data_IF_377355069877
#
_entry.id   IF_377355069877
#
_cell.length_a   1.000
_cell.length_b   1.000
_cell.length_c   1.000
_cell.angle_alpha   90.00
_cell.angle_beta   90.00
_cell.angle_gamma   90.00
#
_symmetry.space_group_name_H-M   'P 1'
#
loop_
_entity.id
_entity.type
_entity.pdbx_description
1 polymer ?
#
# COMPACT_ATOMS: atom_id res chain seq x y z
N UNK A 1 -12.98 10.11 9.82
CA UNK A 1 -11.80 10.32 10.51
C UNK A 1 -12.04 11.42 10.50
N UNK A 2 -12.77 12.18 11.80
CA UNK A 2 -12.24 13.87 12.33
C UNK A 2 -11.36 14.11 13.19
N UNK A 3 -10.43 14.73 12.39
CA UNK A 3 -8.82 15.20 12.97
C UNK A 3 -9.18 16.01 14.66
N UNK A 4 -9.02 15.65 15.33
CA UNK A 4 -9.19 16.49 16.38
C UNK A 4 -8.36 17.60 16.36
N UNK A 5 -9.08 18.85 16.70
CA UNK A 5 -8.82 19.92 16.40
C UNK A 5 -7.36 21.25 16.20
N UNK A 6 -6.44 20.25 16.53
CA UNK A 6 -5.05 20.72 17.04
C UNK A 6 -4.21 20.57 15.37
N UNK A 7 -4.34 20.70 14.11
CA UNK A 7 -4.44 21.19 12.88
C UNK A 7 -4.92 20.12 11.71
N UNK A 8 -5.34 20.51 10.48
CA UNK A 8 -5.85 20.37 9.79
C UNK A 8 -4.79 20.18 8.84
N UNK A 9 -4.91 18.28 7.77
CA UNK A 9 -3.61 17.84 7.73
C UNK A 9 -3.52 18.69 6.00
N UNK A 10 -4.82 19.95 5.41
CA UNK A 10 -4.31 20.37 4.33
C UNK A 10 -3.92 21.85 4.61
N UNK A 11 -3.48 21.87 5.42
CA UNK A 11 -2.19 23.31 6.12
C UNK A 11 -1.10 22.91 6.21
N UNK A 12 -0.90 22.20 6.32
CA UNK A 12 0.97 21.19 6.33
C UNK A 12 0.93 21.14 4.86
N UNK A 13 2.05 22.05 4.29
CA UNK A 13 2.43 22.55 2.87
C UNK A 13 4.00 21.78 2.62
N UNK A 14 4.75 20.92 3.62
CA UNK A 14 6.09 20.04 3.57
C UNK A 14 5.02 18.57 3.87
N UNK A 15 5.11 17.96 2.43
CA UNK A 15 4.81 16.33 2.70
C UNK A 15 5.36 15.01 3.97
N UNK A 16 6.64 15.91 4.00
CA UNK A 16 6.85 14.34 4.79
C UNK A 16 6.82 14.86 6.10
N UNK A 17 6.37 16.13 6.44
CA UNK A 17 5.70 16.43 7.86
C UNK A 17 4.30 16.05 8.16
N UNK A 18 3.51 15.69 6.86
CA UNK A 18 2.02 15.67 7.06
C UNK A 18 2.43 14.32 6.82
N UNK A 19 3.39 13.40 6.15
CA UNK A 19 3.22 11.99 6.20
C UNK A 19 3.59 11.00 7.62
N UNK A 20 4.47 12.32 8.24
CA UNK A 20 4.73 11.82 9.86
C UNK A 20 3.63 11.99 10.67
N UNK A 21 2.78 13.40 10.89
CA UNK A 21 2.29 13.21 11.70
C UNK A 21 0.71 12.32 11.12
N UNK A 22 0.22 11.92 9.72
CA UNK A 22 -0.48 10.96 9.87
C UNK A 22 -0.16 9.59 10.11
N UNK A 23 0.95 9.46 9.93
CA UNK A 23 1.35 7.97 10.55
C UNK A 23 1.39 7.52 11.82
N UNK A 24 1.76 9.00 12.64
CA UNK A 24 2.28 8.70 14.41
C UNK A 24 0.14 8.63 14.60
N UNK A 25 -0.46 9.40 13.85
CA UNK A 25 -2.41 9.17 14.10
C UNK A 25 -2.85 7.83 13.77
N UNK A 26 -2.24 7.05 12.63
CA UNK A 26 -2.47 6.08 12.73
C UNK A 26 -2.31 4.43 13.08
N UNK A 27 -0.73 4.94 13.68
CA UNK A 27 -0.37 4.09 14.81
C UNK A 27 -0.87 3.92 16.15
N UNK A 28 -1.28 5.01 16.27
CA UNK A 28 -2.16 5.67 17.79
C UNK A 28 -4.22 4.46 17.43
N UNK A 29 -4.71 4.45 15.98
CA UNK A 29 -5.70 4.15 15.69
C UNK A 29 -6.06 2.56 15.19
N UNK A 30 -4.80 2.25 15.15
CA UNK A 30 -4.84 0.71 15.11
C UNK A 30 -4.45 -0.25 15.94
N UNK A 31 -4.21 0.20 17.35
CA UNK A 31 -3.90 -0.16 19.06
C UNK A 31 -2.86 -1.26 18.46
N UNK A 32 -2.94 -2.82 18.60
CA UNK A 32 -2.06 -4.06 18.66
C UNK A 32 -2.98 -4.47 17.15
N UNK A 33 -3.99 -4.23 16.71
CA UNK A 33 -4.31 -5.30 15.17
C UNK A 33 -3.24 -4.88 14.41
N UNK A 34 -3.02 -6.13 13.63
CA UNK A 34 -2.03 -5.84 12.14
C UNK A 34 -2.16 -5.46 11.02
N UNK A 35 -1.69 -4.59 10.53
CA UNK A 35 -1.80 -3.78 9.23
C UNK A 35 -0.91 -3.55 8.29
N UNK A 36 -1.30 -3.90 7.02
CA UNK A 36 -0.49 -3.11 5.94
C UNK A 36 -1.08 -1.72 5.41
N UNK A 37 0.29 -1.17 5.32
CA UNK A 37 0.14 0.44 5.12
C UNK A 37 0.73 1.21 3.95
N UNK A 38 0.20 1.61 2.73
CA UNK A 38 1.07 2.43 2.25
C UNK A 38 0.78 4.00 2.04
N UNK A 39 1.56 4.71 2.03
CA UNK A 39 0.96 6.25 1.24
C UNK A 39 2.07 6.90 0.62
N UNK A 40 1.39 7.75 -0.51
CA UNK A 40 2.36 8.02 -1.24
C UNK A 40 1.71 9.67 -1.09
N UNK A 41 2.79 10.64 -0.90
CA UNK A 41 2.40 12.50 -0.83
C UNK A 41 3.67 13.37 -1.86
N UNK A 42 2.96 13.96 -2.23
CA UNK A 42 3.95 15.68 -3.16
C UNK A 42 4.91 15.91 -1.80
N UNK A 43 6.18 16.30 -2.07
CA UNK A 43 6.93 16.87 -1.53
C UNK A 43 6.92 18.11 -1.02
N UNK A 44 6.41 18.80 -1.81
CA UNK A 44 5.68 20.31 -2.19
C UNK A 44 4.49 19.83 -2.00
N UNK A 45 3.60 20.49 -1.10
CA UNK A 45 2.27 19.98 -0.85
C UNK A 45 1.40 21.34 -0.97
N UNK A 46 0.22 21.60 -1.37
CA UNK A 46 -0.74 22.94 -1.14
C UNK A 46 -2.32 22.90 -1.16
N UNK A 47 -3.28 23.57 -0.89
CA UNK A 47 -4.55 23.50 -0.72
C UNK A 47 -4.88 22.85 -2.57
N UNK A 48 -6.15 21.93 -2.07
CA UNK A 48 -7.03 22.43 -3.03
C UNK A 48 -5.71 21.49 -5.16
N UNK A 49 -4.63 20.76 -4.71
CA UNK A 49 -3.85 20.12 -5.43
C UNK A 49 -4.29 19.54 -6.61
N UNK A 50 -5.40 18.50 -5.90
CA UNK A 50 -6.10 17.72 -6.42
C UNK A 50 -7.85 18.07 -6.27
N UNK A 51 -8.64 18.03 -7.67
CA UNK A 51 -9.91 18.50 -7.69
C UNK A 51 -10.82 16.88 -7.58
N UNK A 52 -10.97 16.68 -5.75
CA UNK A 52 -11.69 15.51 -5.51
C UNK A 52 -12.98 15.41 -5.84
N UNK A 53 -13.56 16.59 -6.53
CA UNK A 53 -14.93 16.24 -7.33
C UNK A 53 -14.94 16.61 -8.41
N UNK A 54 -13.71 16.17 -9.16
CA UNK A 54 -13.88 16.46 -10.69
C UNK A 54 -14.33 14.78 -11.22
N UNK A 55 -15.61 14.89 -12.12
CA UNK A 55 -15.74 13.42 -13.08
C UNK A 55 -14.26 12.49 -12.76
N UNK A 56 -13.23 13.23 -13.59
CA UNK A 56 -12.23 12.19 -13.97
C UNK A 56 -11.37 11.57 -12.96
N UNK A 57 -11.03 12.27 -11.78
CA UNK A 57 -10.75 11.58 -9.98
C UNK A 57 -11.60 10.97 -9.85
N UNK A 58 -13.25 11.24 -9.80
CA UNK A 58 -14.08 10.17 -9.21
C UNK A 58 -14.18 8.51 -10.09
N UNK A 59 -13.92 8.92 -11.15
CA UNK A 59 -13.83 7.92 -12.42
C UNK A 59 -12.47 6.78 -11.84
N UNK A 60 -11.67 7.47 -11.84
CA UNK A 60 -10.17 6.70 -11.92
C UNK A 60 -10.04 6.04 -10.32
N UNK A 61 -10.75 6.74 -9.27
CA UNK A 61 -10.81 6.49 -7.68
C UNK A 61 -11.52 5.08 -7.77
N UNK A 62 -12.78 5.38 -8.53
CA UNK A 62 -14.35 4.34 -8.23
C UNK A 62 -12.98 3.23 -9.36
N UNK A 63 -13.00 3.61 -10.03
CA UNK A 63 -12.23 2.30 -11.37
C UNK A 63 -10.57 2.27 -11.50
N UNK A 64 -9.86 1.74 -10.62
CA UNK A 64 -8.37 2.06 -10.60
C UNK A 64 -8.37 1.47 -12.11
N UNK A 65 -7.03 1.94 -13.13
CA UNK A 65 -6.43 1.21 -14.26
C UNK A 65 -5.93 -0.22 -13.83
N UNK A 66 -5.77 -1.02 -14.67
CA UNK A 66 -4.73 -2.20 -14.83
C UNK A 66 -5.00 -3.00 -13.62
N UNK A 67 -6.52 -3.90 -12.80
CA UNK A 67 -6.43 -4.64 -12.29
C UNK A 67 -6.73 -6.08 -12.51
N UNK A 68 -6.44 -6.51 -11.89
CA UNK A 68 -6.63 -8.19 -11.89
C UNK A 68 -8.21 -8.51 -11.18
N UNK A 69 -9.10 -9.20 -11.96
CA UNK A 69 -10.25 -9.16 -11.51
C UNK A 69 -10.22 -10.36 -10.40
N UNK A 70 -10.81 -9.78 -9.17
CA UNK A 70 -10.88 -10.31 -7.96
C UNK A 70 -8.91 -10.51 -7.42
N UNK A 71 -8.50 -9.76 -7.55
CA UNK A 71 -7.46 -9.51 -6.96
C UNK A 71 -7.19 -8.78 -5.50
N UNK A 72 -6.22 -8.53 -5.06
CA UNK A 72 -6.04 -7.78 -3.75
C UNK A 72 -5.36 -6.72 -4.26
N UNK A 73 -6.60 -5.61 -4.65
CA UNK A 73 -6.34 -4.36 -5.76
C UNK A 73 -6.69 -3.42 -4.89
N UNK A 74 -6.61 -2.15 -5.42
CA UNK A 74 -7.27 -0.93 -5.37
C UNK A 74 -9.32 -0.88 -5.76
N UNK A 75 -9.44 -1.51 -6.33
CA UNK A 75 -11.17 -1.93 -6.50
C UNK A 75 -11.44 -2.34 -5.58
N UNK A 76 -12.84 -1.37 -5.40
CA UNK A 76 -13.50 -2.13 -4.20
C UNK A 76 -15.23 -1.59 -4.28
N UNK A 77 -15.85 -2.95 -5.24
CA UNK A 77 -17.01 -2.26 -5.56
C UNK A 77 -18.49 -2.60 -4.98
N UNK A 78 -17.72 -2.62 -3.77
CA UNK A 78 -19.08 -2.87 -2.25
C UNK A 78 -18.87 -1.75 -1.35
N UNK A 79 -18.21 -0.56 -1.78
CA UNK A 79 -18.21 0.58 -1.64
C UNK A 79 -18.13 1.59 -2.21
N UNK A 80 -19.08 2.30 -1.98
CA UNK A 80 -18.93 3.90 -3.10
C UNK A 80 -17.94 4.63 -2.20
N UNK A 81 -17.96 5.56 -3.09
CA UNK A 81 -16.85 7.02 -2.70
C UNK A 81 -17.94 7.47 -1.86
N UNK A 82 -17.15 8.17 -0.59
CA UNK A 82 -17.44 9.17 0.80
C UNK A 82 -16.52 10.46 0.17
N UNK A 83 -17.87 11.65 -0.05
CA UNK A 83 -16.46 12.95 0.41
C UNK A 83 -16.55 13.25 1.99
N UNK A 84 -15.67 13.53 2.59
CA UNK A 84 -15.51 14.41 3.60
C UNK A 84 -14.73 15.67 3.28
N UNK A 85 -14.52 17.16 4.40
CA UNK A 85 -14.20 18.10 3.74
C UNK A 85 -12.80 18.24 3.07
N UNK A 86 -11.48 17.31 3.27
CA UNK A 86 -10.55 17.77 2.98
C UNK A 86 -10.36 16.24 1.62
N UNK A 87 -11.32 15.72 1.42
CA UNK A 87 -11.22 15.11 0.42
C UNK A 87 -11.87 13.91 -0.02
N UNK A 88 -11.51 12.70 -0.49
CA UNK A 88 -12.40 11.49 -1.04
C UNK A 88 -11.87 10.39 -0.09
N UNK A 89 -12.61 9.01 0.21
CA UNK A 89 -12.36 8.10 0.85
C UNK A 89 -13.23 6.83 0.02
N UNK A 90 -12.64 5.61 0.49
CA UNK A 90 -13.65 4.18 -0.04
C UNK A 90 -13.54 3.40 0.99
N UNK A 91 -14.58 2.46 1.52
CA UNK A 91 -14.01 1.04 1.71
C UNK A 91 -14.50 1.15 3.26
N UNK A 92 -13.99 0.80 4.48
CA UNK A 92 -14.41 0.36 5.99
C UNK A 92 -12.87 0.37 6.60
N UNK A 93 -12.99 0.82 7.98
CA UNK A 93 -11.98 0.66 8.37
C UNK A 93 -11.54 -0.33 9.44
N UNK A 94 -12.56 -1.36 9.27
CA UNK A 94 -12.11 -2.48 10.32
C UNK A 94 -12.10 -3.45 8.85
N UNK A 95 -12.12 -3.05 7.35
CA UNK A 95 -11.46 -3.98 6.24
C UNK A 95 -10.69 -2.90 5.55
N UNK A 96 -10.54 -2.99 4.51
CA UNK A 96 -9.81 -1.87 3.57
C UNK A 96 -10.24 -0.36 3.42
N UNK A 97 -9.19 0.05 3.41
CA UNK A 97 -9.47 2.03 3.14
C UNK A 97 -8.63 2.63 2.25
N UNK A 98 -9.34 3.23 1.40
CA UNK A 98 -8.32 3.84 0.76
C UNK A 98 -8.99 5.77 0.51
N UNK A 99 -7.87 6.64 0.81
CA UNK A 99 -8.00 8.15 1.41
C UNK A 99 -7.45 8.60 -0.04
N UNK A 100 -7.82 9.65 -0.49
CA UNK A 100 -7.36 10.91 -1.64
C UNK A 100 -7.77 12.24 -0.91
N UNK A 101 -6.66 12.90 0.21
CA UNK A 101 -6.78 14.12 0.23
C UNK A 101 -6.27 15.15 -0.80
N UNK A 102 -7.03 16.27 -0.55
CA UNK A 102 -7.45 17.33 -1.95
C UNK A 102 -5.78 17.92 -2.07
N UNK A 103 -5.03 17.58 -1.03
CA UNK A 103 -3.55 18.24 -0.75
C UNK A 103 -2.68 17.48 -1.77
N UNK A 104 -3.04 16.04 -2.11
CA UNK A 104 -2.24 15.17 -2.63
C UNK A 104 -2.36 13.86 -1.98
N UNK A 105 -2.27 13.93 -0.59
CA UNK A 105 -1.50 13.10 -0.15
C UNK A 105 -2.77 11.74 -0.39
N UNK A 106 -2.15 10.53 -0.19
CA UNK A 106 -3.15 9.43 -0.76
C UNK A 106 -2.61 8.39 0.31
N UNK A 107 -3.51 7.39 0.72
CA UNK A 107 -3.16 6.39 1.80
C UNK A 107 -4.35 5.28 1.62
N UNK A 108 -3.80 4.12 1.59
CA UNK A 108 -4.50 2.31 2.17
C UNK A 108 -4.03 2.02 2.48
N UNK A 109 -4.57 1.02 3.85
CA UNK A 109 -4.43 0.23 4.54
C UNK A 109 -5.11 -0.92 4.33
N UNK A 110 -4.92 -2.52 4.75
CA UNK A 110 -5.32 -3.19 4.96
C UNK A 110 -4.90 -4.10 5.97
N UNK A 111 -5.90 -4.42 7.14
CA UNK A 111 -5.59 -5.79 8.01
C UNK A 111 -4.83 -6.76 7.46
N UNK A 112 -3.65 -7.11 8.17
CA UNK A 112 -3.02 -8.47 7.82
C UNK A 112 -3.86 -9.57 8.54
N UNK A 113 -5.34 -10.28 7.93
CA UNK A 113 -6.06 -11.06 8.27
C UNK A 113 -6.10 -12.14 7.39
N UNK A 114 -7.21 -13.11 7.58
CA UNK A 114 -7.45 -14.36 6.56
C UNK A 114 -7.42 -13.97 4.97
N UNK A 115 -7.56 -13.12 4.64
CA UNK A 115 -7.94 -12.61 3.01
C UNK A 115 -6.64 -12.19 2.63
N UNK A 116 -5.60 -11.13 3.90
CA UNK A 116 -4.27 -11.17 3.49
C UNK A 116 -3.48 -12.09 3.64
N UNK A 117 -3.88 -13.07 4.29
CA UNK A 117 -2.95 -14.50 4.86
C UNK A 117 -3.83 -15.50 4.59
N UNK A 118 -4.15 -15.65 2.89
CA UNK A 118 -5.01 -16.21 1.79
C UNK A 118 -3.78 -17.79 2.07
N UNK A 119 -4.81 -19.02 1.39
CA UNK A 119 -4.40 -20.51 1.36
C UNK A 119 -3.95 -20.82 3.17
N UNK A 120 -4.85 -20.47 4.05
CA UNK A 120 -4.55 -21.04 5.32
C UNK A 120 -5.36 -21.26 5.92
N UNK A 121 -5.63 -22.21 6.99
CA UNK A 121 -6.42 -22.58 7.86
C UNK A 121 -6.44 -21.35 9.13
N UNK A 122 -7.67 -21.24 9.88
CA UNK A 122 -7.83 -20.43 11.03
C UNK A 122 -7.16 -20.91 12.02
N UNK A 123 -6.82 -22.23 12.36
CA UNK A 123 -5.43 -22.65 13.10
C UNK A 123 -4.17 -22.36 13.12
N UNK A 124 -3.86 -22.92 11.53
CA UNK A 124 -2.60 -22.16 11.36
C UNK A 124 -2.45 -20.75 11.11
N UNK A 125 -3.52 -19.88 10.86
CA UNK A 125 -3.55 -18.83 11.17
C UNK A 125 -3.08 -17.69 12.50
N UNK A 126 -3.91 -18.48 13.72
CA UNK A 126 -3.69 -17.88 14.89
C UNK A 126 -2.26 -18.54 15.31
N UNK A 127 -1.77 -19.52 14.49
CA UNK A 127 -0.65 -19.85 15.67
C UNK A 127 0.61 -19.58 15.17
N UNK A 128 1.14 -19.52 13.53
CA UNK A 128 1.94 -18.52 13.01
C UNK A 128 1.46 -17.96 11.77
N UNK A 129 0.79 -16.65 11.77
CA UNK A 129 0.34 -16.27 10.22
C UNK A 129 1.19 -15.84 9.28
N UNK A 130 1.15 -16.31 8.20
CA UNK A 130 1.81 -16.51 6.56
C UNK A 130 1.46 -15.31 5.74
N UNK A 131 1.98 -14.24 5.46
CA UNK A 131 1.53 -13.15 4.76
C UNK A 131 1.36 -14.22 3.13
N UNK A 132 0.36 -13.86 2.36
CA UNK A 132 0.39 -14.20 1.01
C UNK A 132 0.89 -13.68 -0.01
N UNK A 133 1.62 -14.19 -1.06
CA UNK A 133 2.43 -13.02 -2.52
C UNK A 133 1.70 -12.38 -3.20
N UNK A 134 0.50 -12.60 -3.76
CA UNK A 134 0.13 -11.92 -3.97
C UNK A 134 -0.93 -10.40 -3.68
N UNK A 135 -1.50 -10.50 -2.38
CA UNK A 135 -1.61 -9.17 -1.71
C UNK A 135 -0.46 -8.57 -0.97
N UNK A 136 0.98 -9.01 -0.85
CA UNK A 136 1.56 -8.25 -0.79
C UNK A 136 2.66 -7.84 -2.09
N UNK A 137 2.41 -8.05 -3.21
CA UNK A 137 2.67 -7.31 -4.45
C UNK A 137 1.43 -6.64 -5.20
N UNK A 138 0.70 -7.08 -5.02
CA UNK A 138 -0.76 -6.24 -5.84
C UNK A 138 -1.46 -4.69 -5.46
N UNK A 139 -1.44 -4.88 -3.62
CA UNK A 139 -1.60 -3.47 -3.24
C UNK A 139 -1.12 -2.52 -3.43
N UNK A 140 0.45 -2.78 -3.18
CA UNK A 140 1.61 -1.48 -3.28
C UNK A 140 1.37 -1.28 -4.99
N UNK A 141 1.72 -2.22 -5.95
CA UNK A 141 1.54 -1.98 -6.83
C UNK A 141 0.20 -1.08 -7.53
N UNK A 142 -1.14 -1.78 -7.37
CA UNK A 142 -2.15 -1.03 -7.83
C UNK A 142 -2.26 -0.31 -7.09
N UNK A 143 -1.41 0.13 -6.02
CA UNK A 143 -1.99 1.52 -5.36
C UNK A 143 -0.76 2.79 -6.05
N UNK A 144 -0.04 2.53 -6.56
CA UNK A 144 1.09 2.95 -7.21
C UNK A 144 0.64 3.53 -8.62
N UNK A 145 -0.11 2.22 -9.24
CA UNK A 145 -0.52 2.73 -10.46
C UNK A 145 -2.02 3.66 -10.88
N UNK A 146 -2.85 3.73 -9.82
CA UNK A 146 -3.96 4.64 -9.60
C UNK A 146 -3.26 6.20 -9.01
N UNK A 147 -2.05 6.26 -8.09
CA UNK A 147 -1.65 7.83 -7.80
C UNK A 147 -1.33 7.69 -9.02
N UNK A 148 -0.61 7.50 -9.80
CA UNK A 148 0.75 7.70 -11.20
C UNK A 148 -0.54 8.43 -11.98
N UNK A 149 -1.91 7.76 -12.57
CA UNK A 149 -3.11 8.35 -13.03
C UNK A 149 -3.42 9.43 -12.25
N UNK A 150 -3.79 9.60 -11.41
CA UNK A 150 -4.18 10.86 -10.08
C UNK A 150 -3.18 12.06 -10.47
N UNK A 151 -2.06 11.93 -10.54
CA UNK A 151 -0.99 12.93 -10.34
C UNK A 151 -1.39 13.59 -12.34
N UNK A 152 -1.00 12.69 -13.10
CA UNK A 152 -1.26 13.06 -14.63
C UNK A 152 -2.90 14.04 -14.95
N UNK A 153 -3.75 13.57 -14.19
CA UNK A 153 -4.95 14.31 -13.94
C UNK A 153 -5.00 15.19 -13.65
N UNK A 154 -4.08 15.51 -12.46
CA UNK A 154 -4.26 16.67 -11.56
C UNK A 154 -2.97 17.52 -11.86
N UNK A 155 -1.85 17.03 -12.73
CA UNK A 155 -0.69 17.85 -13.43
C UNK A 155 0.27 18.51 -12.39
N UNK A 156 0.45 16.80 -11.65
CA UNK A 156 1.23 17.22 -10.38
C UNK A 156 2.75 17.48 -11.05
N UNK A 157 3.40 18.33 -11.01
CA UNK A 157 5.28 18.14 -11.25
C UNK A 157 6.59 18.43 -10.18
N UNK A 158 5.54 17.97 -9.28
CA UNK A 158 7.04 17.73 -8.04
C UNK A 158 7.17 16.55 -7.88
N UNK A 159 7.92 16.04 -6.99
CA UNK A 159 8.63 14.61 -6.49
C UNK A 159 7.67 14.32 -5.38
N UNK A 160 7.88 13.21 -5.48
CA UNK A 160 6.68 11.97 -4.19
C UNK A 160 7.37 11.57 -3.72
N UNK A 161 6.96 11.64 -1.99
CA UNK A 161 7.41 10.77 -1.10
C UNK A 161 6.37 9.55 -0.92
N UNK A 162 6.83 7.94 -0.59
CA UNK A 162 6.62 6.89 -1.14
C UNK A 162 6.74 6.20 0.82
N UNK A 163 5.97 6.19 1.62
CA UNK A 163 6.03 4.75 2.66
C UNK A 163 5.24 4.21 2.75
N UNK A 164 5.78 2.38 2.50
CA UNK A 164 5.25 1.54 2.91
C UNK A 164 5.50 0.69 4.63
N UNK A 165 4.70 0.05 5.00
CA UNK A 165 4.81 -0.19 6.72
C UNK A 165 3.57 -1.44 6.61
N UNK A 166 4.42 -2.56 7.23
CA UNK A 166 3.50 -3.38 8.20
C UNK A 166 3.81 -3.60 9.56
N UNK A 167 2.22 -3.34 9.80
CA UNK A 167 2.51 -2.72 11.76
C UNK A 167 1.82 -4.21 12.22
N UNK A 168 2.35 -4.38 13.70
CA UNK A 168 1.94 -5.34 14.66
C UNK A 168 1.91 -6.71 14.10
N UNK A 169 3.47 -7.12 13.05
CA UNK A 169 3.00 -8.04 12.22
C UNK A 169 4.40 -8.98 12.74
N UNK A 170 4.70 -8.87 14.00
CA UNK A 170 5.64 -9.77 15.25
C UNK A 170 5.03 -10.99 14.67
N UNK A 171 5.61 -12.19 14.39
CA UNK A 171 5.23 -13.74 14.37
C UNK A 171 5.20 -13.91 12.93
N UNK A 172 4.93 -12.82 12.17
CA UNK A 172 4.61 -13.30 10.46
C UNK A 172 5.42 -13.51 9.36
N UNK A 173 5.21 -14.72 8.94
CA UNK A 173 6.09 -15.41 7.76
C UNK A 173 5.65 -14.95 6.39
N UNK A 174 6.63 -14.84 5.33
CA UNK A 174 6.23 -15.23 4.05
C UNK A 174 6.99 -16.35 3.15
N UNK A 175 6.50 -16.94 2.50
CA UNK A 175 7.13 -17.99 1.27
C UNK A 175 8.00 -17.08 0.27
N UNK A 176 9.22 -17.15 -0.33
CA UNK A 176 9.52 -16.43 -1.64
C UNK A 176 8.89 -17.03 -2.52
N UNK A 177 8.92 -16.78 -3.58
CA UNK A 177 9.01 -17.23 -5.24
C UNK A 177 7.03 -17.08 -5.37
N UNK A 178 6.85 -17.59 -6.64
CA UNK A 178 5.03 -17.87 -6.97
C UNK A 178 4.64 -18.39 -6.24
N UNK A 179 3.30 -18.50 -5.56
CA UNK A 179 2.59 -19.28 -5.41
C UNK A 179 2.47 -21.12 -6.32
N UNK A 180 2.49 -20.63 -7.20
CA UNK A 180 2.76 -21.89 -8.42
C UNK A 180 4.01 -22.73 -8.01
N UNK A 181 5.17 -21.89 -7.89
CA UNK A 181 6.51 -22.57 -7.90
C UNK A 181 6.75 -24.06 -7.15
N UNK A 182 7.60 -24.50 -7.42
CA UNK A 182 7.89 -25.57 -6.63
C UNK A 182 8.89 -24.90 -5.07
N UNK A 183 9.59 -24.07 -5.23
CA UNK A 183 9.98 -22.99 -4.52
C UNK A 183 9.13 -22.65 -3.38
N UNK A 184 7.98 -22.09 -3.86
CA UNK A 184 7.10 -22.19 -2.75
C UNK A 184 6.52 -22.77 -1.73
N UNK A 185 6.38 -24.24 -2.45
CA UNK A 185 5.47 -25.73 -1.61
C UNK A 185 6.87 -26.25 -0.90
N UNK A 186 8.14 -25.67 -1.03
CA UNK A 186 8.84 -26.64 -1.08
C UNK A 186 10.94 -25.67 -0.62
N UNK A 187 9.72 -24.18 0.26
CA UNK A 187 11.49 -23.78 0.40
C UNK A 187 12.77 -24.03 1.43
N UNK A 188 13.54 -24.24 0.41
CA UNK A 188 15.34 -24.58 1.14
C UNK A 188 15.47 -24.40 2.30
N UNK A 189 15.02 -22.96 2.65
CA UNK A 189 15.18 -22.42 4.16
C UNK A 189 13.85 -22.20 4.76
N UNK A 190 13.82 -23.13 6.11
CA UNK A 190 12.66 -22.35 7.10
C UNK A 190 12.38 -20.93 6.31
N UNK A 191 10.56 -20.38 5.78
CA UNK A 191 10.51 -18.95 6.26
C UNK A 191 11.26 -18.68 8.10
N UNK A 192 11.55 -16.97 7.48
CA UNK A 192 11.97 -16.34 8.41
C UNK A 192 10.92 -15.89 9.42
N UNK A 193 11.04 -15.65 10.53
CA UNK A 193 9.83 -15.31 11.01
C UNK A 193 10.60 -13.63 11.47
N UNK A 194 8.96 -12.49 11.31
CA UNK A 194 9.70 -11.58 11.68
C UNK A 194 9.44 -11.80 13.08
N UNK A 195 10.78 -10.70 14.23
CA UNK A 195 11.08 -10.83 15.40
C UNK A 195 10.44 -9.00 15.87
N UNK A 196 10.20 -8.33 15.16
CA UNK A 196 9.46 -7.08 15.24
C UNK A 196 8.35 -6.66 15.07
N UNK A 197 7.81 -5.81 16.23
CA UNK A 197 6.30 -5.69 16.23
C UNK A 197 5.92 -4.56 14.81
N UNK A 198 6.63 -4.05 14.24
CA UNK A 198 6.64 -2.83 12.97
C UNK A 198 7.65 -3.34 12.03
N UNK A 199 7.63 -3.36 10.64
CA UNK A 199 8.11 -3.42 9.77
C UNK A 199 8.04 -1.82 8.75
N UNK A 200 8.87 -1.21 8.88
CA UNK A 200 9.08 -0.30 8.54
C UNK A 200 9.41 -0.12 6.99
N UNK A 201 9.57 0.29 5.85
CA UNK A 201 10.41 0.30 4.34
C UNK A 201 10.81 1.79 4.61
N UNK A 202 12.19 1.69 4.08
CA UNK A 202 12.76 3.06 4.09
C UNK A 202 11.57 3.99 3.01
N UNK A 203 11.10 4.91 3.02
CA UNK A 203 10.61 5.93 2.26
C UNK A 203 11.51 5.84 1.26
N UNK A 204 11.06 6.53 -0.19
CA UNK A 204 11.70 6.91 -1.29
C UNK A 204 10.80 7.78 -1.86
N UNK A 205 11.71 8.65 -2.23
CA UNK A 205 11.63 9.62 -3.28
C UNK A 205 11.55 9.46 -4.49
N UNK A 206 10.64 9.85 -5.04
CA UNK A 206 10.73 9.37 -6.61
C UNK A 206 10.00 10.90 -7.59
N UNK A 207 10.31 10.92 -8.54
CA UNK A 207 9.79 11.88 -9.69
C UNK A 207 8.19 11.77 -10.03
N UNK A 208 7.76 12.54 -9.87
CA UNK A 208 5.75 12.48 -10.53
C UNK A 208 5.98 11.75 -11.72
N UNK A 209 6.34 11.67 -12.38
CA UNK A 209 6.69 10.40 -13.88
C UNK A 209 7.35 9.41 -13.24
N UNK A 210 6.89 8.98 -12.19
CA UNK A 210 7.62 7.36 -11.91
C UNK A 210 7.12 6.15 -12.85
N UNK A 211 7.65 5.31 -12.76
CA UNK A 211 6.98 4.13 -13.15
C UNK A 211 6.67 3.07 -12.07
N UNK A 212 5.49 2.79 -12.00
CA UNK A 212 4.80 2.27 -10.49
C UNK A 212 5.55 0.80 -11.01
N UNK A 213 5.48 0.05 -11.71
CA UNK A 213 6.68 -1.42 -11.20
C UNK A 213 7.84 -1.41 -10.80
N UNK A 214 8.62 -0.84 -11.30
CA UNK A 214 9.53 -0.48 -10.85
C UNK A 214 10.13 -0.03 -9.21
N UNK A 215 9.52 1.19 -8.99
CA UNK A 215 9.11 1.52 -7.45
C UNK A 215 8.36 0.69 -7.02
N UNK A 216 7.43 -0.16 -7.07
CA UNK A 216 6.60 -1.22 -6.65
C UNK A 216 8.36 -2.48 -6.24
N UNK A 217 8.77 -2.57 -7.19
CA UNK A 217 10.16 -3.56 -7.06
C UNK A 217 11.07 -3.36 -5.96
N UNK A 218 11.37 -2.09 -6.07
CA UNK A 218 12.21 -1.13 -5.31
C UNK A 218 11.61 -1.52 -3.56
N UNK A 219 10.08 -1.31 -3.54
CA UNK A 219 10.22 -1.53 -2.16
C UNK A 219 9.84 -2.96 -1.43
N UNK A 220 9.46 -3.39 -2.21
CA UNK A 220 9.30 -5.15 -2.32
C UNK A 220 10.66 -5.66 -1.97
N UNK A 221 12.10 -4.99 -2.41
CA UNK A 221 13.08 -5.70 -2.36
C UNK A 221 13.92 -5.16 -0.91
N UNK A 222 13.32 -4.24 -0.20
CA UNK A 222 13.21 -4.29 1.27
C UNK A 222 12.62 -4.99 2.18
N UNK A 223 11.55 -5.00 1.82
CA UNK A 223 10.73 -6.14 2.75
C UNK A 223 11.15 -7.60 2.34
N UNK A 224 10.96 -8.37 1.18
CA UNK A 224 11.62 -9.59 1.19
C UNK A 224 12.99 -9.47 1.81
N UNK A 225 13.73 -9.23 1.50
CA UNK A 225 15.19 -8.98 2.57
C UNK A 225 14.90 -9.00 3.82
N UNK A 226 13.51 -8.45 4.59
CA UNK A 226 13.48 -8.73 6.15
C UNK A 226 13.15 -9.80 6.19
N UNK A 227 13.04 -10.71 5.64
CA UNK A 227 12.62 -12.15 5.55
C UNK A 227 14.00 -12.75 5.08
N UNK A 228 14.84 -12.52 4.93
CA UNK A 228 16.06 -12.87 4.13
C UNK A 228 16.27 -13.69 2.88
N UNK A 229 15.46 -12.96 1.94
CA UNK A 229 15.38 -13.46 0.55
C UNK A 229 15.80 -12.21 -0.15
N UNK A 230 16.27 -13.02 -1.22
CA UNK A 230 17.13 -12.14 -2.24
C UNK A 230 16.02 -11.47 -3.55
N UNK A 231 16.64 -10.47 -4.20
CA UNK A 231 15.31 -10.20 -5.29
C UNK A 231 15.03 -10.92 -5.90
N UNK A 232 15.45 -11.56 -6.85
CA UNK A 232 15.40 -12.63 -7.46
C UNK A 232 14.20 -13.93 -6.87
N UNK A 233 13.59 -13.52 -6.09
CA UNK A 233 12.45 -14.26 -4.80
C UNK A 233 11.25 -14.05 -5.01
N UNK A 234 10.90 -12.59 -5.48
CA UNK A 234 10.19 -11.62 -5.47
C UNK A 234 9.67 -12.18 -6.58
N UNK A 235 8.27 -12.36 -6.18
CA UNK A 235 7.23 -13.37 -7.66
C UNK A 235 7.03 -12.07 -8.61
N UNK A 236 6.12 -12.78 -9.59
CA UNK A 236 5.66 -11.93 -10.86
C UNK A 236 6.37 -11.08 -11.54
N UNK A 237 7.60 -10.49 -10.97
CA UNK A 237 8.06 -9.63 -11.68
C UNK A 237 8.88 -10.01 -12.77
N UNK A 238 9.15 -9.30 -13.58
CA UNK A 238 9.96 -10.19 -15.02
C UNK A 238 11.13 -9.15 -15.13
N UNK A 239 12.19 -9.33 -15.07
CA UNK A 239 13.40 -8.62 -15.00
C UNK A 239 13.97 -7.77 -16.37
N UNK A 240 13.56 -8.76 -17.44
CA UNK A 240 13.70 -8.21 -19.13
C UNK A 240 13.02 -6.88 -19.21
N UNK A 241 12.08 -6.99 -18.70
CA UNK A 241 10.53 -6.08 -19.29
C UNK A 241 10.74 -4.76 -17.91
N UNK A 242 11.30 -5.16 -16.93
CA UNK A 242 10.83 -4.29 -15.72
C UNK A 242 9.10 -4.45 -15.27
N UNK A 243 8.58 -5.48 -15.48
CA UNK A 243 7.45 -5.15 -14.99
C UNK A 243 6.74 -6.59 -13.97
N UNK A 244 5.76 -6.61 -13.36
CA UNK A 244 4.99 -7.58 -12.66
C UNK A 244 4.13 -7.82 -13.70
N UNK A 245 3.87 -8.90 -13.46
CA UNK A 245 3.11 -9.78 -14.47
C UNK A 245 2.30 -10.94 -13.50
N UNK A 246 0.91 -10.60 -13.38
CA UNK A 246 0.22 -11.49 -12.92
C UNK A 246 -0.88 -12.00 -13.14
N UNK A 247 -0.69 -12.97 -13.11
CA UNK A 247 -1.43 -14.36 -13.91
C UNK A 247 -3.06 -15.00 -13.26
#
# INVERSE_FOLDING_TARGET
MLVNEELSPISITDGSVLNEGLTKYFLKSIEKSPYFRITIVPITTGRNIINVDSIEIREVFQNPPNQRQGGWNMENFYSSIERFPEGIYRGDKKDRMLILYQNGYMEFYAPLDMNYCWRQSQEEFERQPRLYSYPVVEYPLSFLDLYSHIVRISNIETKLLISMQYLNCKGYTLLPYKPESIGFYMPRNSPKIIDKDHLIIPSMDVNYDYDPHLVCYELLKYFYASFSYSPNMIPFFIEDKSVFIME
#
